data_IF_251420793173
#
_entry.id   IF_251420793173
#
_cell.length_a   1.000
_cell.length_b   1.000
_cell.length_c   1.000
_cell.angle_alpha   90.00
_cell.angle_beta   90.00
_cell.angle_gamma   90.00
#
_symmetry.space_group_name_H-M   'P 1'
#
loop_
_entity.id
_entity.type
_entity.pdbx_description
1 polymer ?
#
# COMPACT_ATOMS: atom_id res chain seq x y z
N UNK A 1 15.28 5.82 17.35
CA UNK A 1 13.75 5.54 17.23
C UNK A 1 13.13 6.55 16.40
N UNK A 2 13.15 7.62 16.76
CA UNK A 2 12.17 8.63 16.68
C UNK A 2 12.19 9.71 15.56
N UNK A 3 14.19 9.71 15.63
CA UNK A 3 14.23 10.85 14.30
C UNK A 3 14.29 10.44 12.82
N UNK A 4 14.30 9.24 12.66
CA UNK A 4 14.34 8.36 11.47
C UNK A 4 12.80 8.43 11.13
N UNK A 5 11.93 7.90 11.76
CA UNK A 5 10.42 8.63 11.18
C UNK A 5 10.30 9.85 10.76
N UNK A 6 10.03 10.64 11.50
CA UNK A 6 10.09 11.92 11.18
C UNK A 6 10.57 11.79 9.80
N UNK A 7 11.91 12.01 9.55
CA UNK A 7 12.62 12.23 8.41
C UNK A 7 12.31 11.49 7.20
N UNK A 8 12.09 10.45 7.74
CA UNK A 8 10.88 9.70 5.78
C UNK A 8 9.60 10.10 5.50
N UNK A 9 8.69 10.83 6.80
CA UNK A 9 7.76 11.47 6.15
C UNK A 9 7.75 13.14 5.85
N UNK A 10 8.91 13.37 6.30
CA UNK A 10 9.78 14.86 5.54
C UNK A 10 10.12 14.61 4.05
N UNK A 11 10.43 13.22 3.91
CA UNK A 11 11.16 12.76 2.47
C UNK A 11 9.89 12.59 1.67
N UNK A 12 9.20 11.86 2.08
CA UNK A 12 7.88 11.51 1.23
C UNK A 12 6.98 12.82 1.23
N UNK A 13 6.83 13.92 2.09
CA UNK A 13 6.13 14.89 1.78
C UNK A 13 6.88 15.76 0.74
N UNK A 14 8.57 15.90 0.77
CA UNK A 14 8.79 16.32 -0.23
C UNK A 14 8.83 15.90 -1.71
N UNK A 15 9.19 14.72 -1.66
CA UNK A 15 9.05 13.79 -3.07
C UNK A 15 7.41 13.95 -3.88
N UNK A 16 6.53 13.83 -3.08
CA UNK A 16 4.96 14.16 -3.35
C UNK A 16 5.08 15.78 -3.85
N UNK A 17 5.76 16.77 -3.08
CA UNK A 17 5.41 18.20 -3.39
C UNK A 17 6.16 18.29 -5.15
N UNK A 18 7.28 17.47 -4.89
CA UNK A 18 7.98 17.35 -6.19
C UNK A 18 7.33 17.11 -7.17
N UNK A 19 6.55 16.09 -7.01
CA UNK A 19 5.32 15.54 -8.11
C UNK A 19 4.38 15.97 -8.35
N UNK A 20 4.30 17.48 -7.55
CA UNK A 20 3.35 18.41 -8.21
C UNK A 20 1.81 18.15 -7.08
N UNK A 21 2.13 17.55 -5.88
CA UNK A 21 0.92 17.19 -4.82
C UNK A 21 1.12 18.37 -4.13
N UNK A 22 0.04 18.85 -2.93
CA UNK A 22 0.28 18.83 -2.14
C UNK A 22 -0.12 17.97 -0.52
N UNK A 23 0.72 17.65 -0.31
CA UNK A 23 0.83 16.14 0.90
C UNK A 23 0.15 17.46 2.05
N UNK A 24 -0.24 16.73 2.66
CA UNK A 24 -0.77 16.94 4.31
C UNK A 24 -0.61 15.45 5.50
N UNK A 25 -0.13 16.30 6.65
CA UNK A 25 0.42 14.93 7.74
C UNK A 25 -0.98 14.69 8.21
N UNK A 26 -1.34 13.68 8.54
CA UNK A 26 -2.15 13.22 10.18
C UNK A 26 -1.30 12.62 11.08
N UNK A 27 -1.83 13.56 12.52
CA UNK A 27 -1.12 13.09 13.61
C UNK A 27 -2.04 11.35 14.19
N UNK A 28 -0.82 10.91 14.91
CA UNK A 28 -1.18 9.59 15.12
C UNK A 28 -1.43 9.19 16.89
N UNK A 29 -2.22 9.09 17.33
CA UNK A 29 -3.07 9.66 18.80
C UNK A 29 -1.90 8.79 19.55
N UNK A 30 -1.68 7.91 19.40
CA UNK A 30 -1.14 6.48 20.02
C UNK A 30 0.48 7.11 19.78
N UNK A 31 1.17 7.16 19.16
CA UNK A 31 2.51 7.49 18.66
C UNK A 31 3.26 8.50 18.04
N UNK A 32 3.95 9.51 18.96
CA UNK A 32 4.04 11.19 18.94
C UNK A 32 5.15 11.56 17.94
N UNK A 33 5.72 10.11 17.30
CA UNK A 33 6.85 10.40 17.10
C UNK A 33 6.79 9.85 15.16
N UNK A 34 5.44 9.68 14.74
CA UNK A 34 4.93 9.17 13.62
C UNK A 34 4.11 10.17 13.35
N UNK A 35 3.81 10.12 11.86
CA UNK A 35 2.18 10.69 10.98
C UNK A 35 2.17 10.42 9.66
N UNK A 36 0.83 9.99 9.49
CA UNK A 36 0.65 9.41 7.97
C UNK A 36 0.64 10.76 7.07
N UNK A 37 1.05 10.56 6.01
CA UNK A 37 1.37 11.72 5.00
C UNK A 37 0.37 11.28 4.08
N UNK A 38 -0.23 11.81 3.48
CA UNK A 38 -1.71 11.59 2.42
C UNK A 38 -1.43 12.93 1.66
N UNK A 39 -1.39 12.36 0.23
CA UNK A 39 -1.23 13.19 -0.71
C UNK A 39 -2.71 12.96 -1.56
N UNK A 40 -3.47 13.36 -2.22
CA UNK A 40 -4.11 13.58 -2.98
C UNK A 40 -4.52 13.97 -5.04
N UNK A 41 -4.21 12.97 -5.32
CA UNK A 41 -4.89 13.15 -7.36
C UNK A 41 -5.98 13.11 -7.43
N UNK A 42 -6.38 13.93 -8.53
CA UNK A 42 -7.76 13.95 -9.01
C UNK A 42 -8.06 15.36 -8.28
N UNK A 43 -10.24 15.36 -8.94
CA UNK A 43 -10.73 16.42 -8.07
C UNK A 43 -10.90 16.09 -6.55
N UNK A 44 -11.34 17.20 -6.16
CA UNK A 44 -11.02 17.36 -4.65
C UNK A 44 -12.88 17.81 -4.70
N UNK A 45 -13.74 17.48 -5.27
CA UNK A 45 -15.19 17.68 -5.09
C UNK A 45 -15.91 17.04 -4.37
N UNK A 46 -17.10 16.95 -3.81
CA UNK A 46 -17.69 16.07 -2.75
C UNK A 46 -18.44 14.75 -3.16
N UNK A 47 -17.93 14.70 -4.31
CA UNK A 47 -18.89 13.37 -4.65
C UNK A 47 -18.25 12.14 -5.69
N UNK A 48 -16.84 12.79 -6.10
CA UNK A 48 -16.09 11.98 -7.08
C UNK A 48 -15.94 10.92 -6.02
N UNK A 49 -16.04 9.56 -6.90
CA UNK A 49 -15.30 8.35 -5.79
C UNK A 49 -14.34 7.95 -5.63
N UNK A 50 -13.50 7.69 -4.22
CA UNK A 50 -12.25 7.54 -3.87
C UNK A 50 -12.13 6.33 -3.94
N UNK A 51 -10.70 6.40 -4.85
CA UNK A 51 -9.33 5.19 -4.38
C UNK A 51 -8.44 5.37 -3.15
N UNK A 52 -8.35 4.50 -2.46
CA UNK A 52 -7.34 4.84 -1.32
C UNK A 52 -6.07 3.82 -1.63
N UNK A 53 -4.71 4.13 -1.80
CA UNK A 53 -3.94 3.60 -2.25
C UNK A 53 -2.91 3.68 -0.55
N UNK A 54 -2.59 2.59 -0.14
CA UNK A 54 -2.00 2.46 0.86
C UNK A 54 -0.78 2.13 1.38
N UNK A 55 0.87 2.27 1.44
CA UNK A 55 1.66 1.10 2.50
C UNK A 55 2.64 1.77 3.19
N UNK A 56 2.67 1.46 4.49
CA UNK A 56 3.17 1.53 5.61
C UNK A 56 4.97 2.10 5.70
N UNK A 57 5.20 3.04 5.97
CA UNK A 57 6.53 3.17 5.61
C UNK A 57 7.54 3.24 6.77
N UNK A 58 6.58 2.75 8.15
CA UNK A 58 7.46 2.57 9.12
C UNK A 58 8.16 0.99 9.18
N UNK A 59 9.31 0.80 10.33
CA UNK A 59 9.66 -0.37 10.25
C UNK A 59 10.27 -0.55 11.29
N UNK A 60 10.84 -2.09 11.70
CA UNK A 60 11.15 -2.01 13.02
C UNK A 60 12.49 -0.94 13.61
N UNK A 61 13.19 -0.81 12.81
CA UNK A 61 14.66 -0.06 12.80
C UNK A 61 15.13 -0.57 13.78
N UNK A 62 16.31 0.01 14.79
CA UNK A 62 17.34 -0.28 15.40
C UNK A 62 16.66 -1.05 16.49
N UNK A 63 17.01 -2.28 17.00
CA UNK A 63 16.47 -2.99 17.93
C UNK A 63 17.76 -4.00 18.35
N UNK A 64 17.99 -3.26 19.39
CA UNK A 64 19.21 -4.20 20.85
C UNK A 64 20.69 -3.58 19.76
N UNK A 65 20.97 -2.67 19.21
CA UNK A 65 21.98 -2.06 17.98
C UNK A 65 22.13 -2.86 16.79
N UNK A 66 21.21 -3.66 16.38
CA UNK A 66 20.90 -3.87 15.25
C UNK A 66 19.98 -3.72 14.28
N UNK A 67 20.31 -3.22 13.46
CA UNK A 67 19.61 -2.44 12.19
C UNK A 67 18.05 -3.65 11.61
N UNK A 68 16.98 -3.17 11.68
CA UNK A 68 16.17 -4.29 10.69
C UNK A 68 15.70 -3.30 9.50
N UNK A 69 15.74 -3.59 8.35
CA UNK A 69 15.69 -2.47 7.62
C UNK A 69 14.66 -2.25 6.44
N UNK A 70 13.67 -3.19 6.73
CA UNK A 70 12.30 -3.17 6.27
C UNK A 70 12.55 -3.18 4.41
N UNK A 71 13.30 -3.71 3.61
CA UNK A 71 13.36 -3.59 2.31
C UNK A 71 12.48 -4.15 1.57
N UNK A 72 11.50 -5.33 1.65
CA UNK A 72 10.30 -5.82 1.38
C UNK A 72 9.53 -5.15 2.37
N UNK A 73 9.84 -5.05 3.70
CA UNK A 73 8.49 -4.76 4.38
C UNK A 73 9.14 -3.37 5.30
N UNK A 74 8.31 -2.42 4.32
CA UNK A 74 7.30 -2.19 3.26
C UNK A 74 8.29 -1.32 2.67
N UNK A 75 9.11 -0.67 2.74
CA UNK A 75 9.96 0.25 1.65
C UNK A 75 9.52 -0.17 0.02
N UNK A 76 9.55 -1.60 -0.45
CA UNK A 76 8.86 -2.38 -1.53
C UNK A 76 7.76 -0.94 -1.67
N UNK A 77 6.35 -1.76 -1.02
CA UNK A 77 4.85 -0.75 -1.39
C UNK A 77 5.17 0.69 -1.08
N UNK A 78 6.28 1.29 -0.58
CA UNK A 78 6.03 2.87 -0.63
C UNK A 78 6.40 2.95 -1.44
N UNK A 79 7.53 2.37 -2.26
CA UNK A 79 8.17 2.69 -3.66
C UNK A 79 7.38 2.91 -4.70
N UNK A 80 6.43 1.42 -4.50
CA UNK A 80 5.06 1.57 -5.49
C UNK A 80 4.49 2.44 -5.62
N UNK A 81 3.63 3.00 -4.44
CA UNK A 81 3.37 3.91 -4.17
C UNK A 81 3.06 5.11 -4.53
N UNK A 82 4.66 5.53 -4.04
CA UNK A 82 5.32 7.06 -4.43
C UNK A 82 5.56 7.19 -6.23
N UNK A 83 6.10 5.48 -7.00
CA UNK A 83 6.47 5.65 -7.94
C UNK A 83 5.13 6.54 -9.13
N UNK A 84 4.08 5.30 -8.91
CA UNK A 84 2.38 5.10 -9.38
C UNK A 84 2.00 7.23 -9.45
N UNK A 85 1.98 7.75 -8.12
CA UNK A 85 1.95 8.80 -7.57
C UNK A 85 2.42 9.91 -8.68
N UNK A 86 3.77 9.19 -8.96
CA UNK A 86 4.67 10.43 -9.59
C UNK A 86 3.97 10.06 -11.57
N UNK A 87 3.75 9.19 -11.56
CA UNK A 87 3.54 8.04 -12.94
C UNK A 87 1.98 9.26 -13.14
N UNK A 88 0.81 9.63 -12.10
CA UNK A 88 -0.20 9.93 -12.50
C UNK A 88 -0.54 11.73 -12.50
N UNK A 89 0.85 11.91 -11.52
CA UNK A 89 0.75 13.39 -11.71
C UNK A 89 1.57 14.02 -13.35
N UNK A 90 2.76 13.29 -13.58
CA UNK A 90 3.02 13.38 -15.14
C UNK A 90 1.97 13.54 -15.91
N UNK A 91 1.20 12.12 -15.99
CA UNK A 91 0.32 12.12 -16.85
C UNK A 91 -1.08 12.48 -17.14
N UNK A 92 -1.72 13.08 -15.63
CA UNK A 92 -2.76 13.46 -15.83
C UNK A 92 -4.13 13.03 -16.45
N UNK A 93 -3.93 11.47 -16.83
CA UNK A 93 -4.77 10.98 -17.29
C UNK A 93 -5.95 9.70 -17.22
N UNK A 94 -5.72 9.58 -15.78
CA UNK A 94 -7.11 9.33 -14.89
C UNK A 94 -8.19 9.82 -14.57
N UNK A 95 -8.98 10.14 -14.75
CA UNK A 95 -10.41 10.69 -14.32
C UNK A 95 -10.90 9.82 -12.98
N UNK A 96 -10.65 10.71 -11.56
CA UNK A 96 -11.42 10.62 -10.56
C UNK A 96 -10.01 10.92 -9.78
N UNK A 97 -10.75 9.95 -8.21
CA UNK A 97 -9.70 10.66 -7.14
C UNK A 97 -9.23 9.33 -6.83
N UNK A 98 -7.92 9.93 -6.60
CA UNK A 98 -6.86 8.63 -5.58
C UNK A 98 -5.80 9.22 -4.84
N UNK A 99 -6.12 8.72 -3.26
CA UNK A 99 -5.25 9.12 -1.98
C UNK A 99 -4.59 8.13 -1.30
N UNK A 100 -3.71 8.82 -1.54
CA UNK A 100 -2.22 8.19 -1.74
C UNK A 100 -2.24 8.44 0.21
N UNK A 101 -1.65 6.82 0.57
CA UNK A 101 -2.06 7.43 2.21
C UNK A 101 -0.20 6.88 2.60
N UNK A 102 0.60 7.36 3.06
CA UNK A 102 1.96 6.38 3.31
C UNK A 102 1.24 6.53 4.75
N UNK A 103 1.34 5.35 5.67
CA UNK A 103 1.35 5.17 6.86
C UNK A 103 2.29 5.38 7.85
N UNK A 104 2.26 5.66 9.37
CA UNK A 104 3.21 5.30 9.93
C UNK A 104 2.97 4.08 11.04
N UNK A 105 3.73 3.89 11.90
CA UNK A 105 3.26 2.76 13.34
C UNK A 105 2.47 2.00 12.54
N UNK A 106 1.93 1.53 11.62
CA UNK A 106 1.45 -0.12 11.39
C UNK A 106 2.33 -1.19 12.42
N UNK A 107 3.43 -1.53 12.35
CA UNK A 107 4.29 -2.43 13.13
C UNK A 107 3.83 -2.33 14.34
N UNK A 108 3.30 -1.73 14.99
CA UNK A 108 3.09 -1.41 16.49
C UNK A 108 1.34 -1.50 16.52
N UNK A 109 0.75 -1.18 15.66
CA UNK A 109 -0.69 -1.88 15.83
C UNK A 109 -1.55 -1.68 14.93
N UNK A 110 -1.08 -0.94 13.49
CA UNK A 110 -1.86 -0.67 12.34
C UNK A 110 -2.47 0.66 13.09
N UNK A 111 -2.06 1.87 13.92
CA UNK A 111 -1.98 2.95 14.28
C UNK A 111 -1.97 4.05 13.35
N UNK A 112 -1.33 4.30 12.44
CA UNK A 112 -1.53 5.13 11.11
C UNK A 112 -2.82 5.01 10.70
N UNK A 113 -3.25 3.46 10.09
CA UNK A 113 -4.17 3.10 9.46
C UNK A 113 -5.26 3.10 10.00
N UNK A 114 -5.49 3.25 11.34
CA UNK A 114 -6.89 3.98 12.49
C UNK A 114 -6.72 5.27 12.59
N UNK A 115 -5.22 6.16 12.48
CA UNK A 115 -6.15 7.37 12.54
C UNK A 115 -6.25 7.88 11.34
N UNK A 116 -5.86 7.26 9.98
CA UNK A 116 -6.43 7.86 8.60
C UNK A 116 -8.33 7.25 8.77
N UNK A 117 -8.34 5.99 9.02
CA UNK A 117 -9.71 5.76 9.33
C UNK A 117 -10.79 6.44 9.76
N UNK A 118 -10.42 7.06 10.96
CA UNK A 118 -10.89 8.25 12.43
C UNK A 118 -11.17 9.89 11.65
N UNK A 119 -10.23 10.18 10.66
CA UNK A 119 -10.00 11.27 10.10
C UNK A 119 -9.50 11.24 8.37
N UNK A 120 -10.66 10.10 7.77
CA UNK A 120 -10.06 10.27 5.82
C UNK A 120 -10.14 11.85 5.57
N UNK A 121 -9.23 11.62 4.45
CA UNK A 121 -9.17 12.84 3.73
C UNK A 121 -10.56 13.12 2.98
N UNK A 122 -11.07 11.99 2.92
CA UNK A 122 -12.61 12.23 2.10
C UNK A 122 -13.18 10.89 3.29
N UNK A 123 -14.67 11.23 3.64
CA UNK A 123 -15.29 9.91 3.96
C UNK A 123 -14.85 8.65 3.23
N UNK A 124 -15.10 8.06 5.00
CA UNK A 124 -14.83 6.59 4.43
C UNK A 124 -16.18 5.72 3.28
N UNK A 125 -17.24 6.18 3.39
CA UNK A 125 -18.67 6.00 2.92
C UNK A 125 -18.28 6.29 1.27
N UNK A 126 -16.99 7.22 0.46
CA UNK A 126 -17.39 7.63 -0.39
C UNK A 126 -16.01 6.77 -0.98
N UNK A 127 -15.91 5.71 -0.04
CA UNK A 127 -14.35 5.03 -0.35
C UNK A 127 -14.52 3.90 -1.31
N UNK A 128 -14.43 3.95 -2.69
CA UNK A 128 -14.51 2.63 -4.05
C UNK A 128 -14.00 1.53 -2.96
N UNK A 129 -12.91 1.33 -2.47
CA UNK A 129 -11.53 0.27 -2.54
C UNK A 129 -10.11 1.31 -1.59
N UNK A 130 -10.33 0.29 -1.15
CA UNK A 130 -8.58 0.78 -0.54
C UNK A 130 -8.08 -0.25 -1.02
N UNK A 131 -6.47 0.13 -1.74
CA UNK A 131 -5.96 -0.99 -1.96
C UNK A 131 -4.15 -0.66 -1.31
N UNK A 132 -3.88 -1.88 -0.24
CA UNK A 132 -3.39 -1.74 0.46
C UNK A 132 -1.89 -2.31 0.27
N UNK A 133 -0.35 -2.10 -0.37
CA UNK A 133 0.80 -2.63 -0.60
C UNK A 133 1.33 -3.50 0.34
N UNK A 134 1.74 -4.53 0.78
CA UNK A 134 2.67 -4.83 1.64
C UNK A 134 3.75 -5.96 1.11
N UNK A 135 5.11 -5.98 1.26
CA UNK A 135 5.75 -6.78 0.85
C UNK A 135 5.82 -7.29 -0.23
N UNK A 136 5.91 -6.28 -1.83
CA UNK A 136 5.44 -6.29 -3.17
C UNK A 136 6.29 -6.78 -3.94
N UNK A 137 7.65 -6.38 -3.14
CA UNK A 137 9.23 -6.39 -4.37
C UNK A 137 10.05 -8.15 -4.38
N UNK A 138 9.20 -8.99 -3.74
CA UNK A 138 9.88 -10.03 -4.19
C UNK A 138 9.26 -10.86 -4.38
N UNK A 139 9.59 -12.49 -4.84
CA UNK A 139 8.57 -13.48 -5.20
C UNK A 139 7.41 -14.24 -4.17
N UNK A 140 6.31 -14.61 -5.18
CA UNK A 140 5.69 -14.98 -4.48
C UNK A 140 5.93 -16.20 -3.48
N UNK A 141 5.37 -16.53 -2.25
CA UNK A 141 6.03 -17.17 -1.10
C UNK A 141 6.84 -18.28 -1.89
N UNK A 142 8.41 -17.39 -1.05
CA UNK A 142 9.90 -17.92 -1.29
C UNK A 142 9.67 -19.03 -1.32
N UNK A 143 10.63 -20.25 -1.44
CA UNK A 143 10.58 -21.27 -1.31
C UNK A 143 9.47 -22.41 -1.69
N UNK A 144 8.39 -21.79 -2.46
CA UNK A 144 7.73 -23.03 -3.67
C UNK A 144 8.24 -22.47 -5.01
N UNK A 145 7.41 -23.26 -6.13
CA UNK A 145 8.26 -23.33 -7.36
C UNK A 145 8.27 -22.14 -8.17
N UNK A 146 8.95 -21.92 -9.49
CA UNK A 146 8.88 -20.42 -9.85
C UNK A 146 7.74 -19.96 -10.02
N UNK A 147 7.44 -18.94 -9.32
CA UNK A 147 6.77 -17.93 -9.16
C UNK A 147 6.73 -16.83 -9.50
N UNK A 148 7.69 -15.88 -10.23
CA UNK A 148 8.00 -14.96 -10.72
C UNK A 148 7.08 -14.32 -11.34
N UNK A 149 6.57 -13.14 -11.15
CA UNK A 149 5.75 -12.05 -11.26
C UNK A 149 4.31 -12.16 -10.95
N UNK A 150 4.43 -13.04 -9.78
CA UNK A 150 2.72 -13.37 -8.92
C UNK A 150 2.61 -12.80 -7.89
N UNK A 151 1.32 -12.29 -7.70
CA UNK A 151 1.10 -10.98 -6.59
C UNK A 151 -0.28 -11.90 -6.10
N UNK A 152 -0.16 -12.22 -4.55
CA UNK A 152 -0.97 -11.82 -4.17
C UNK A 152 -2.73 -10.57 -3.83
N UNK A 153 -3.92 -11.44 -4.06
CA UNK A 153 -4.55 -9.60 -3.89
C UNK A 153 -5.59 -10.04 -2.62
N UNK A 154 -5.42 -10.40 -1.54
CA UNK A 154 -6.43 -10.63 -0.72
C UNK A 154 -7.83 -9.66 -0.45
N UNK A 155 -8.91 -10.16 -0.82
CA UNK A 155 -9.66 -9.75 -0.27
C UNK A 155 -10.77 -9.18 -1.89
N UNK A 156 -10.18 -9.78 -2.57
CA UNK A 156 -10.42 -9.17 -4.26
C UNK A 156 -11.56 -9.97 -4.62
N UNK A 157 -11.77 -11.08 -4.48
CA UNK A 157 -13.07 -11.95 -4.24
C UNK A 157 -14.55 -11.63 -4.21
N UNK A 158 -13.99 -10.99 -3.17
CA UNK A 158 -15.49 -10.01 -2.23
C UNK A 158 -16.64 -9.09 -3.16
N UNK A 159 -15.64 -8.43 -4.37
CA UNK A 159 -16.34 -7.78 -5.35
C UNK A 159 -15.90 -8.08 -6.65
N UNK A 160 -17.35 -8.37 -7.41
CA UNK A 160 -17.06 -8.95 -8.99
C UNK A 160 -16.32 -7.85 -9.97
N UNK A 161 -16.47 -6.52 -9.44
CA UNK A 161 -16.57 -5.57 -10.32
C UNK A 161 -14.50 -5.06 -9.66
N UNK A 162 -14.43 -5.40 -8.71
CA UNK A 162 -12.58 -5.21 -8.52
C UNK A 162 -11.74 -6.15 -9.10
N UNK A 163 -12.60 -7.40 -9.40
CA UNK A 163 -12.00 -9.45 -9.29
C UNK A 163 -11.65 -8.32 -10.95
N UNK A 164 -13.15 -8.25 -11.64
CA UNK A 164 -12.71 -8.47 -13.45
C UNK A 164 -12.03 -6.86 -13.48
N UNK A 165 -11.85 -5.68 -13.34
CA UNK A 165 -10.86 -4.89 -13.25
C UNK A 165 -9.52 -4.77 -13.00
N UNK A 166 -8.91 -6.18 -11.91
CA UNK A 166 -7.68 -6.21 -11.18
C UNK A 166 -7.46 -7.23 -12.10
N UNK A 167 -7.96 -8.16 -12.71
CA UNK A 167 -7.43 -9.17 -13.66
C UNK A 167 -7.24 -8.94 -14.63
N UNK A 168 -8.01 -8.14 -15.48
CA UNK A 168 -7.58 -6.63 -16.64
C UNK A 168 -6.55 -6.04 -16.21
N UNK A 169 -6.24 -5.47 -15.44
CA UNK A 169 -5.11 -4.62 -15.02
C UNK A 169 -3.88 -5.50 -14.45
N UNK A 170 -3.88 -6.69 -14.39
CA UNK A 170 -3.06 -8.17 -14.07
C UNK A 170 -2.50 -8.34 -15.17
N UNK A 171 -3.03 -9.01 -16.44
CA UNK A 171 -2.72 -9.09 -17.37
C UNK A 171 -2.28 -8.22 -18.48
N UNK A 172 -2.55 -7.04 -18.69
CA UNK A 172 -1.99 -5.73 -18.94
C UNK A 172 -0.26 -5.42 -18.50
N UNK A 173 -0.15 -6.19 -17.23
CA UNK A 173 1.20 -5.74 -16.75
C UNK A 173 2.36 -6.50 -16.51
N UNK A 174 1.74 -8.19 -17.10
CA UNK A 174 2.12 -9.16 -16.55
C UNK A 174 2.39 -9.80 -15.57
N UNK A 175 1.28 -9.65 -14.74
CA UNK A 175 1.01 -10.06 -13.42
C UNK A 175 0.64 -11.29 -13.28
N UNK A 176 0.49 -12.39 -12.70
CA UNK A 176 -0.49 -13.23 -12.28
C UNK A 176 -0.72 -12.95 -11.11
N UNK A 177 -2.11 -13.05 -10.77
CA UNK A 177 -2.78 -12.67 -10.16
C UNK A 177 -3.33 -13.31 -9.12
N UNK A 178 -3.18 -13.98 -7.97
CA UNK A 178 -3.97 -15.02 -7.24
C UNK A 178 -4.85 -14.16 -5.87
N UNK A 179 -6.21 -14.58 -6.09
CA UNK A 179 -6.98 -13.71 -5.73
C UNK A 179 -7.64 -14.56 -4.83
N UNK A 180 -7.25 -13.97 -3.24
CA UNK A 180 -7.49 -14.89 -2.09
C UNK A 180 -8.62 -14.01 -0.97
N UNK A 181 -9.69 -14.92 -0.31
CA UNK A 181 -11.07 -14.88 0.31
C UNK A 181 -10.26 -13.76 1.78
N UNK A 182 -10.74 -12.51 1.79
CA UNK A 182 -10.27 -12.23 3.66
C UNK A 182 -10.23 -13.25 4.57
N UNK A 183 -11.60 -14.05 4.17
CA UNK A 183 -11.97 -15.41 5.33
C UNK A 183 -10.80 -16.07 5.21
N UNK A 184 -9.93 -16.67 4.36
CA UNK A 184 -9.05 -17.41 4.91
C UNK A 184 -7.85 -17.23 5.87
N UNK A 185 -8.04 -15.91 5.93
CA UNK A 185 -6.98 -14.85 6.72
C UNK A 185 -7.12 -14.89 7.94
N UNK A 186 -8.53 -14.86 8.08
CA UNK A 186 -9.02 -15.06 9.44
C UNK A 186 -9.18 -15.93 10.58
N UNK A 187 -8.34 -17.33 9.10
CA UNK A 187 -8.58 -19.09 9.81
C UNK A 187 -6.82 -19.08 10.24
N UNK A 188 -6.11 -18.07 9.88
CA UNK A 188 -4.63 -18.51 9.76
C UNK A 188 -3.77 -17.68 10.97
N UNK A 189 -4.44 -16.32 11.37
CA UNK A 189 -4.18 -15.57 12.65
C UNK A 189 -4.03 -14.27 12.55
N UNK A 190 -3.50 -13.52 13.95
CA UNK A 190 -3.79 -12.07 13.52
C UNK A 190 -2.20 -11.37 12.81
N UNK A 191 -1.64 -12.33 12.40
CA UNK A 191 -0.21 -11.87 11.98
C UNK A 191 -0.01 -11.84 10.57
N UNK A 192 -1.12 -12.22 9.96
CA UNK A 192 -1.60 -11.66 8.53
C UNK A 192 -1.97 -10.67 8.29
N UNK A 193 -2.56 -9.89 9.35
CA UNK A 193 -3.02 -8.44 9.07
C UNK A 193 -2.16 -7.34 8.42
N UNK A 194 -2.74 -6.13 8.04
CA UNK A 194 -1.87 -4.86 7.23
C UNK A 194 -3.07 -3.60 7.67
N UNK A 195 -2.62 -3.19 7.28
CA UNK A 195 -3.37 -1.74 7.16
C UNK A 195 -4.86 -1.90 7.02
N UNK A 196 -5.10 -2.62 5.28
CA UNK A 196 -6.11 -2.97 4.89
C UNK A 196 -7.43 -3.68 6.21
N UNK A 197 -6.95 -4.29 7.00
CA UNK A 197 -7.99 -4.97 7.95
C UNK A 197 -8.81 -3.52 8.74
N UNK A 198 -8.15 -2.46 9.22
CA UNK A 198 -8.72 -1.38 9.74
C UNK A 198 -10.14 -1.11 9.07
N UNK A 199 -9.51 -0.99 7.56
CA UNK A 199 -11.31 -0.37 6.87
C UNK A 199 -12.07 -1.76 6.41
N UNK A 200 -11.45 -2.98 6.37
CA UNK A 200 -12.59 -4.26 6.16
C UNK A 200 -13.65 -4.00 7.48
N UNK A 201 -12.35 -4.00 8.36
CA UNK A 201 -13.61 -3.91 9.54
C UNK A 201 -14.87 -2.54 9.98
N UNK A 202 -14.57 -1.83 9.44
CA UNK A 202 -15.19 -0.92 8.73
C UNK A 202 -16.26 -0.62 7.57
N UNK A 203 -16.44 -2.01 7.23
CA UNK A 203 -16.81 -2.45 5.84
C UNK A 203 -16.64 -1.50 5.02
N UNK A 204 -15.64 -0.83 4.72
CA UNK A 204 -14.81 -0.36 3.45
C UNK A 204 -13.67 -1.68 2.57
N UNK A 205 -14.45 -1.63 1.31
CA UNK A 205 -13.56 -2.82 0.53
C UNK A 205 -12.56 -2.52 0.37
N UNK A 206 -11.87 -3.94 0.85
CA UNK A 206 -10.12 -2.91 0.96
C UNK A 206 -9.62 -4.56 0.53
N UNK A 207 -8.44 -4.38 -0.18
CA UNK A 207 -7.30 -5.35 -1.24
C UNK A 207 -6.39 -5.13 -0.48
N UNK A 208 -5.80 -6.29 -0.08
CA UNK A 208 -4.31 -6.71 0.31
C UNK A 208 -3.09 -7.16 -0.66
N UNK A 209 -2.10 -6.48 -1.33
CA UNK A 209 -1.66 -7.04 -2.60
C UNK A 209 -0.22 -7.49 -1.47
N UNK A 210 0.00 -8.54 -2.44
CA UNK A 210 1.74 -8.98 -1.20
C UNK A 210 2.08 -10.36 -1.99
N UNK A 211 2.98 -10.36 -2.07
CA UNK A 211 4.15 -11.33 -2.41
C UNK A 211 3.80 -12.44 -1.18
N UNK A 212 3.59 -12.11 0.35
CA UNK A 212 3.38 -13.39 1.08
C UNK A 212 5.03 -13.20 1.82
N UNK A 213 4.94 -14.18 2.83
CA UNK A 213 5.96 -14.08 4.10
C UNK A 213 6.98 -14.79 3.38
N UNK A 214 7.88 -14.46 2.91
CA UNK A 214 9.57 -14.56 3.19
C UNK A 214 10.68 -14.79 4.11
N UNK A 215 11.50 -15.76 3.86
CA UNK A 215 12.81 -15.92 5.43
C UNK A 215 13.44 -14.70 6.18
N UNK A 216 13.36 -14.04 5.28
CA UNK A 216 13.95 -12.36 5.59
C UNK A 216 13.10 -11.53 6.12
N UNK A 217 11.72 -11.40 6.59
CA UNK A 217 10.79 -11.16 7.59
C UNK A 217 10.78 -10.84 8.39
N UNK A 218 10.92 -9.58 9.16
CA UNK A 218 11.02 -9.51 10.41
C UNK A 218 12.69 -9.59 10.54
N UNK A 219 13.83 -9.66 10.22
CA UNK A 219 14.96 -10.08 9.98
C UNK A 219 15.79 -8.64 9.34
N UNK A 220 17.18 -8.54 10.19
CA UNK A 220 18.25 -7.91 9.32
C UNK A 220 18.49 -7.85 7.89
N UNK A 221 17.92 -8.95 7.65
CA UNK A 221 18.72 -9.39 6.40
C UNK A 221 17.87 -8.88 5.24
N UNK A 222 16.34 -8.58 5.58
CA UNK A 222 15.48 -7.72 4.67
C UNK A 222 16.16 -6.40 4.05
N UNK A 223 16.95 -6.33 3.43
CA UNK A 223 17.71 -5.77 2.94
C UNK A 223 17.39 -5.45 1.42
N UNK A 224 17.76 -3.90 0.78
CA UNK A 224 17.65 -3.67 -0.51
C UNK A 224 18.12 -4.58 -1.90
N UNK A 225 19.08 -5.28 -1.80
CA UNK A 225 19.81 -6.43 -2.95
C UNK A 225 18.94 -7.63 -3.10
N UNK A 226 17.68 -7.47 -1.68
CA UNK A 226 16.24 -8.63 -2.31
C UNK A 226 15.54 -8.43 -2.51
N UNK A 227 15.39 -7.25 -2.91
CA UNK A 227 14.37 -6.51 -3.82
C UNK A 227 14.20 -6.55 -5.36
N UNK A 228 13.12 -6.97 -5.90
CA UNK A 228 13.60 -7.18 -7.58
C UNK A 228 12.66 -6.16 -8.17
N UNK A 229 13.95 -5.07 -8.86
CA UNK A 229 13.28 -3.88 -9.35
C UNK A 229 12.27 -4.51 -10.62
N UNK A 230 12.46 -5.68 -11.38
CA UNK A 230 11.47 -5.73 -12.01
C UNK A 230 9.69 -6.51 -11.53
N UNK A 231 9.99 -6.59 -10.57
CA UNK A 231 8.87 -7.12 -9.65
C UNK A 231 7.90 -5.93 -9.48
N UNK A 232 8.78 -4.67 -8.99
CA UNK A 232 8.55 -3.83 -8.75
C UNK A 232 7.90 -2.64 -9.73
N UNK A 233 8.43 -3.02 -10.37
CA UNK A 233 7.85 -2.05 -11.96
C UNK A 233 6.54 -2.85 -12.93
N UNK A 234 6.54 -4.22 -12.41
CA UNK A 234 5.32 -4.78 -12.38
C UNK A 234 3.94 -4.51 -11.74
N UNK A 235 4.54 -4.62 -10.40
CA UNK A 235 3.69 -3.87 -9.53
C UNK A 235 2.72 -3.11 -9.58
N UNK A 236 3.88 -1.36 -10.69
CA UNK A 236 3.44 -0.12 -10.60
C UNK A 236 2.99 -0.46 -11.64
N UNK A 237 3.07 -1.10 -12.80
CA UNK A 237 2.21 -1.11 -13.85
C UNK A 237 0.72 -1.71 -13.93
N UNK A 238 0.47 -2.62 -12.83
CA UNK A 238 -0.73 -2.94 -12.72
C UNK A 238 -1.35 -1.86 -11.30
N UNK A 239 -1.05 -2.03 -10.87
CA UNK A 239 -1.42 -0.71 -9.79
C UNK A 239 -1.86 0.52 -10.62
N UNK A 240 -1.33 1.44 -11.32
CA UNK A 240 -1.22 2.53 -12.59
C UNK A 240 -2.46 1.74 -12.93
N UNK A 241 -2.65 0.64 -13.69
CA UNK A 241 -3.59 0.61 -14.91
C UNK A 241 -4.77 -0.22 -14.09
N UNK A 242 -4.90 -0.82 -12.76
CA UNK A 242 -6.53 -0.87 -11.71
C UNK A 242 -6.89 0.48 -11.82
N UNK A 243 -5.74 1.29 -10.66
CA UNK A 243 -6.78 2.86 -10.45
C UNK A 243 -7.63 3.43 -11.64
N UNK A 244 -6.56 3.63 -12.72
CA UNK A 244 -7.14 3.96 -13.90
C UNK A 244 -8.67 3.64 -14.36
N UNK A 245 -8.58 1.88 -14.32
CA UNK A 245 -9.80 1.74 -14.40
C UNK A 245 -10.67 1.49 -13.95
N UNK A 246 -10.77 1.70 -12.19
CA UNK A 246 -11.46 2.00 -11.38
C UNK A 246 -12.18 3.07 -11.18
N UNK A 247 -11.00 4.31 -11.54
CA UNK A 247 -11.64 5.80 -11.51
C UNK A 247 -12.96 5.81 -12.90
N UNK A 248 -12.24 5.41 -14.04
CA UNK A 248 -13.11 5.09 -15.62
C UNK A 248 -14.48 4.46 -14.95
N UNK A 249 -14.75 3.91 -13.96
CA UNK A 249 -16.44 3.65 -13.79
C UNK A 249 -16.82 4.15 -12.53
#
# INVERSE_FOLDING_TARGET
>A
RSADARAVAAWLGDELRQAGYAPTTLAIPEVDDQVDVVAVYGPRDDLAPTIVVTAHYDHLGEVDGTLYPGADDNASGVAVALGVARDLAARRDVAGRVVFVFTGAEELGLYGARAYAEAPAYPLGQTRVVINLDMVGRRFFEGTADQDATLGAVGLPGDATLLELGEAAAAAAGVALVAVSAELLTLVGEDWRSDDWVFRDRGVPAVHLSTGLNPDYHQPTDTPDRVSRAQLERVARFLRGWVSRLAAR
#
